data_IF_704478753762
#
_entry.id   IF_704478753762
#
_cell.length_a   1.000
_cell.length_b   1.000
_cell.length_c   1.000
_cell.angle_alpha   90.00
_cell.angle_beta   90.00
_cell.angle_gamma   90.00
#
_symmetry.space_group_name_H-M   'P 1'
#
loop_
_entity.id
_entity.type
_entity.pdbx_description
1 polymer ?
#
# COMPACT_ATOMS: atom_id res chain seq x y z
N UNK A 1 -31.95 46.19 -1.89
CA UNK A 1 -30.74 45.93 -1.23
C UNK A 1 -30.23 44.78 -0.70
N UNK A 2 -29.13 44.63 -0.56
CA UNK A 2 -28.21 43.41 -0.12
C UNK A 2 -28.93 41.96 -0.42
N UNK A 3 -28.62 41.15 -0.78
CA UNK A 3 -28.55 39.61 -1.16
C UNK A 3 -27.28 39.07 -0.11
N UNK A 4 -27.57 38.83 0.99
CA UNK A 4 -26.76 38.23 2.11
C UNK A 4 -26.85 36.31 1.22
N UNK A 5 -25.49 36.32 0.77
CA UNK A 5 -24.92 35.03 0.20
C UNK A 5 -23.80 34.71 0.93
N UNK A 6 -23.62 34.07 1.42
CA UNK A 6 -22.34 32.56 1.58
C UNK A 6 -21.33 32.88 2.65
N UNK A 7 -21.30 31.75 3.16
CA UNK A 7 -20.50 31.44 3.55
C UNK A 7 -20.95 30.03 4.68
N UNK A 8 -20.99 28.87 3.60
CA UNK A 8 -21.41 27.29 3.53
C UNK A 8 -19.87 26.74 3.43
N UNK A 9 -19.16 26.82 4.58
CA UNK A 9 -17.76 25.85 4.00
C UNK A 9 -18.40 24.65 3.70
N UNK A 10 -17.57 24.57 2.62
CA UNK A 10 -17.72 22.82 2.17
C UNK A 10 -16.25 23.02 2.16
N UNK A 11 -15.54 22.49 3.41
CA UNK A 11 -14.26 21.82 3.33
C UNK A 11 -14.38 20.39 2.34
N UNK A 12 -14.54 20.70 0.91
CA UNK A 12 -13.76 19.93 0.05
C UNK A 12 -13.08 18.93 0.57
N UNK A 13 -13.41 17.81 1.23
CA UNK A 13 -12.05 16.71 1.38
C UNK A 13 -12.06 15.95 0.00
N UNK A 14 -11.09 16.91 -0.65
CA UNK A 14 -10.32 16.51 -1.99
C UNK A 14 -9.95 15.38 -1.75
N UNK A 15 -10.53 14.31 -2.07
CA UNK A 15 -10.62 12.37 -1.78
C UNK A 15 -9.44 12.06 -2.69
N UNK A 16 -7.98 12.56 -2.07
CA UNK A 16 -6.70 12.06 -2.81
C UNK A 16 -6.66 10.77 -3.25
N UNK A 17 -7.34 10.58 -4.45
CA UNK A 17 -7.34 9.29 -5.39
C UNK A 17 -6.09 8.38 -5.13
N UNK A 18 -6.02 7.46 -4.38
CA UNK A 18 -5.44 6.12 -3.68
C UNK A 18 -5.73 5.14 -5.03
N UNK A 19 -4.91 4.64 -5.44
CA UNK A 19 -4.81 3.30 -6.51
C UNK A 19 -4.62 2.30 -5.82
N UNK A 20 -5.08 1.23 -6.40
CA UNK A 20 -5.25 -0.13 -5.95
C UNK A 20 -3.42 -0.04 -5.52
N UNK A 21 -3.21 -1.09 -4.55
CA UNK A 21 -1.89 -1.46 -4.16
C UNK A 21 -1.21 -2.66 -5.23
N UNK A 22 -0.25 -2.67 -5.46
CA UNK A 22 0.65 -3.55 -6.49
C UNK A 22 1.75 -4.41 -5.61
N UNK A 23 2.05 -5.61 -6.13
CA UNK A 23 3.24 -5.99 -5.21
C UNK A 23 3.67 -7.14 -5.97
N UNK A 24 5.67 -6.40 -5.99
CA UNK A 24 6.24 -7.33 -6.21
C UNK A 24 7.73 -7.89 -5.97
N UNK A 25 8.33 -8.43 -6.30
CA UNK A 25 9.74 -9.40 -5.88
C UNK A 25 9.16 -9.68 -4.60
N UNK A 26 8.08 -10.72 -4.60
CA UNK A 26 7.56 -11.52 -3.30
C UNK A 26 9.04 -12.92 -3.31
N UNK A 27 9.72 -13.00 -2.01
CA UNK A 27 10.58 -13.64 -1.63
C UNK A 27 10.23 -14.33 -0.79
N UNK A 28 11.03 -15.51 0.07
CA UNK A 28 10.73 -16.21 0.95
C UNK A 28 10.67 -15.44 2.48
N UNK A 29 11.25 -14.26 2.46
CA UNK A 29 11.52 -13.11 3.51
C UNK A 29 11.52 -11.47 3.20
N UNK A 30 11.60 -11.59 2.22
CA UNK A 30 11.00 -10.49 1.35
C UNK A 30 9.88 -9.61 0.58
N UNK A 31 9.25 -8.49 0.55
CA UNK A 31 7.92 -8.08 -0.55
C UNK A 31 7.94 -6.38 -0.78
N UNK A 32 7.89 -6.35 -1.63
CA UNK A 32 7.92 -5.01 -2.22
C UNK A 32 6.47 -4.48 -2.43
N UNK A 33 5.99 -3.45 -1.89
CA UNK A 33 4.07 -3.17 -2.23
C UNK A 33 4.85 -1.62 -2.55
N UNK A 34 4.00 -1.46 -3.57
CA UNK A 34 3.66 0.06 -4.26
C UNK A 34 2.34 0.76 -4.28
N UNK A 35 2.40 1.59 -4.71
CA UNK A 35 1.43 2.22 -5.19
C UNK A 35 1.22 3.94 -5.48
N UNK A 36 0.64 4.57 -6.39
CA UNK A 36 0.13 6.20 -6.52
C UNK A 36 -0.61 6.75 -5.85
N UNK A 37 -0.75 7.96 -5.65
CA UNK A 37 -1.87 8.88 -5.50
C UNK A 37 -1.59 10.07 -6.10
N UNK A 38 -2.72 10.91 -6.23
CA UNK A 38 -2.68 11.88 -6.88
C UNK A 38 -1.86 12.82 -6.67
N UNK A 39 -1.76 13.11 -5.79
CA UNK A 39 -0.74 14.18 -5.01
C UNK A 39 0.37 14.07 -4.05
N UNK A 40 1.34 14.78 -3.86
CA UNK A 40 2.38 14.14 -2.70
C UNK A 40 1.82 14.11 -1.49
N UNK A 41 1.98 13.13 -1.00
CA UNK A 41 1.01 12.99 0.49
C UNK A 41 2.21 11.70 0.91
N UNK A 42 1.91 11.84 2.87
CA UNK A 42 2.87 11.05 3.02
C UNK A 42 1.62 9.62 3.58
N UNK A 43 2.14 8.26 2.96
CA UNK A 43 1.36 7.35 3.18
C UNK A 43 1.88 6.43 4.51
N UNK A 44 1.47 5.23 5.28
CA UNK A 44 2.19 4.38 5.87
C UNK A 44 1.57 2.72 5.62
N UNK A 45 2.31 2.07 5.44
CA UNK A 45 2.53 0.74 5.34
C UNK A 45 2.43 -0.32 6.40
N UNK A 46 1.18 -0.99 6.99
CA UNK A 46 1.60 -1.90 8.17
C UNK A 46 1.40 -3.25 7.95
N UNK A 47 2.11 -3.76 8.25
CA UNK A 47 2.53 -5.09 8.08
C UNK A 47 3.38 -5.97 9.12
N UNK A 48 2.59 -7.49 9.36
CA UNK A 48 3.69 -8.01 10.40
C UNK A 48 3.78 -7.41 11.54
N UNK A 49 2.98 -6.60 12.12
CA UNK A 49 3.12 -5.85 13.33
C UNK A 49 4.19 -4.71 13.15
N UNK A 50 4.37 -4.26 12.19
CA UNK A 50 5.52 -2.82 11.57
C UNK A 50 4.48 -2.21 10.75
N UNK A 51 5.12 -1.20 11.17
CA UNK A 51 4.42 0.18 10.38
C UNK A 51 5.86 0.96 10.34
N UNK A 52 5.64 0.74 8.85
CA UNK A 52 6.84 1.79 7.70
C UNK A 52 5.86 3.39 7.56
N UNK A 53 6.31 4.19 7.24
CA UNK A 53 6.05 5.60 6.66
C UNK A 53 7.09 5.90 5.54
N UNK A 54 6.12 6.60 4.62
CA UNK A 54 6.84 7.61 3.81
C UNK A 54 7.98 8.85 4.47
N UNK A 55 9.23 8.66 3.86
CA UNK A 55 10.56 9.94 4.75
C UNK A 55 10.13 11.33 4.17
N UNK A 56 9.26 11.43 3.18
CA UNK A 56 8.69 12.79 2.59
C UNK A 56 7.14 12.77 1.81
N UNK A 57 6.84 13.69 1.63
CA UNK A 57 5.59 13.65 0.68
C UNK A 57 5.89 13.22 -0.81
N UNK A 58 5.05 12.34 -0.97
CA UNK A 58 5.17 11.91 -2.21
C UNK A 58 4.08 11.18 -3.05
N UNK A 59 3.72 11.10 -4.57
CA UNK A 59 2.99 10.58 -5.14
C UNK A 59 2.97 8.80 -5.34
N UNK A 60 4.44 8.49 -5.83
CA UNK A 60 4.79 7.31 -6.10
C UNK A 60 5.30 6.44 -4.48
N UNK A 61 4.50 5.93 -3.94
CA UNK A 61 4.69 4.96 -3.10
C UNK A 61 5.55 4.21 -2.54
N UNK A 62 6.62 3.40 -2.06
CA UNK A 62 7.00 2.13 -2.12
C UNK A 62 7.28 1.78 -0.75
N UNK A 63 6.98 0.93 -0.75
CA UNK A 63 7.41 -0.09 0.64
C UNK A 63 8.07 -1.16 0.49
N UNK A 64 9.79 -1.43 0.90
CA UNK A 64 10.41 -2.57 0.76
C UNK A 64 10.34 -3.02 2.33
N UNK A 65 9.60 -4.22 2.80
CA UNK A 65 8.94 -5.10 3.38
C UNK A 65 10.10 -6.62 3.45
N UNK A 66 10.87 -6.10 4.74
CA UNK A 66 11.62 -7.32 4.97
C UNK A 66 11.85 -8.16 6.52
N UNK A 67 12.17 -9.48 6.60
CA UNK A 67 11.67 -10.17 7.83
C UNK A 67 10.83 -10.54 7.77
N UNK A 68 10.22 -11.36 7.02
CA UNK A 68 8.99 -11.94 6.63
C UNK A 68 9.24 -13.59 7.02
N UNK A 69 8.57 -13.90 7.01
CA UNK A 69 8.30 -15.54 7.23
C UNK A 69 7.83 -16.51 6.17
N UNK A 70 9.13 -17.35 5.43
CA UNK A 70 8.31 -17.91 4.27
C UNK A 70 7.19 -19.05 4.56
N UNK A 71 6.49 -19.14 3.24
CA UNK A 71 4.86 -19.53 3.21
C UNK A 71 4.32 -19.08 4.11
N UNK A 72 3.80 -17.62 4.40
CA UNK A 72 3.39 -17.16 5.61
C UNK A 72 2.66 -16.26 4.40
N UNK A 73 1.03 -16.13 4.68
CA UNK A 73 0.13 -14.82 4.28
C UNK A 73 0.33 -13.96 5.36
N UNK A 74 0.36 -12.87 4.94
CA UNK A 74 0.30 -11.46 5.58
C UNK A 74 -0.77 -10.70 5.17
N UNK A 75 -1.80 -10.22 6.36
CA UNK A 75 -2.19 -9.26 5.48
C UNK A 75 -1.77 -8.22 5.86
N UNK A 76 -2.09 -7.15 4.80
CA UNK A 76 -1.55 -5.89 5.26
C UNK A 76 -2.43 -4.35 4.90
N UNK A 77 -1.68 -3.16 5.20
CA UNK A 77 -2.88 -1.96 5.37
C UNK A 77 -1.55 -0.97 4.93
N UNK A 78 -2.02 -0.45 3.52
CA UNK A 78 -1.66 1.11 3.49
C UNK A 78 -2.82 2.22 3.77
N UNK A 79 -2.44 3.01 4.20
CA UNK A 79 -2.94 4.51 4.97
C UNK A 79 -2.59 5.56 3.95
N UNK A 80 -3.73 6.36 3.53
CA UNK A 80 -3.40 7.55 2.99
C UNK A 80 -4.12 8.44 3.58
N UNK A 81 -4.05 9.62 4.38
CA UNK A 81 -4.97 10.35 5.18
C UNK A 81 -6.42 9.29 5.76
N UNK A 82 -7.00 9.61 5.25
CA UNK A 82 -8.48 9.70 5.56
C UNK A 82 -9.01 8.26 5.13
N UNK A 83 -8.23 7.59 3.82
CA UNK A 83 -8.19 6.32 3.24
C UNK A 83 -7.45 5.15 3.33
N UNK A 84 -7.92 4.34 3.88
CA UNK A 84 -7.29 2.74 4.48
C UNK A 84 -7.79 1.81 2.86
N UNK A 85 -6.68 0.80 2.54
CA UNK A 85 -7.02 -0.56 1.76
C UNK A 85 -6.28 -1.47 3.11
N UNK A 86 -7.21 -2.81 2.83
CA UNK A 86 -6.53 -3.90 2.97
C UNK A 86 -6.56 -4.85 2.04
N UNK A 87 -5.21 -6.02 2.02
CA UNK A 87 -4.88 -6.71 1.11
C UNK A 87 -3.97 -7.63 1.82
N UNK A 88 -3.38 -8.87 1.05
CA UNK A 88 -2.53 -9.56 1.60
C UNK A 88 -1.67 -9.91 0.55
N UNK A 89 -0.27 -10.68 0.88
CA UNK A 89 0.13 -11.35 0.22
C UNK A 89 0.96 -12.56 0.89
N UNK A 90 1.04 -13.74 0.13
CA UNK A 90 1.62 -15.08 0.15
C UNK A 90 3.17 -15.07 0.33
N UNK A 91 4.19 -15.28 1.16
CA UNK A 91 5.37 -15.06 1.09
C UNK A 91 5.73 -16.79 0.18
N UNK A 92 6.70 -16.46 -0.49
CA UNK A 92 7.49 -17.88 -1.49
C UNK A 92 8.05 -18.77 -0.36
N UNK A 93 8.52 -20.04 -0.80
CA UNK A 93 9.03 -21.00 -0.46
C UNK A 93 10.59 -21.02 -0.53
N UNK A 94 11.09 -21.43 0.47
CA UNK A 94 12.40 -20.87 0.94
C UNK A 94 13.63 -21.13 -0.36
N UNK A 95 14.34 -21.13 -0.86
CA UNK A 95 15.20 -21.09 -1.84
C UNK A 95 15.57 -22.29 -1.45
N UNK A 96 15.80 -23.32 -3.18
CA UNK A 96 15.87 -24.33 -3.12
C UNK A 96 14.99 -25.56 -2.50
N UNK A 97 13.97 -25.23 -2.31
CA UNK A 97 12.87 -25.79 -2.18
C UNK A 97 12.49 -26.58 -3.27
N UNK A 98 11.82 -28.18 -3.17
CA UNK A 98 11.50 -28.94 -4.14
C UNK A 98 10.29 -28.82 -3.86
N UNK A 99 9.54 -28.12 -3.08
CA UNK A 99 7.87 -28.18 -3.08
C UNK A 99 7.16 -27.72 -4.64
N UNK A 100 6.34 -28.16 -5.09
CA UNK A 100 5.80 -27.70 -6.00
C UNK A 100 5.07 -25.94 -5.86
N UNK A 101 5.09 -25.21 -6.87
CA UNK A 101 5.06 -24.37 -6.73
C UNK A 101 4.02 -23.74 -8.05
N UNK A 102 2.79 -22.55 -7.96
CA UNK A 102 1.99 -22.33 -9.12
C UNK A 102 2.20 -21.42 -9.39
N UNK A 103 2.25 -20.40 -10.73
CA UNK A 103 2.40 -19.40 -10.83
C UNK A 103 1.52 -19.11 -12.21
N UNK A 104 0.92 -17.64 -12.17
CA UNK A 104 0.44 -17.05 -13.31
C UNK A 104 0.71 -16.00 -14.28
N UNK A 105 0.82 -16.29 -15.52
CA UNK A 105 1.28 -15.54 -16.36
C UNK A 105 0.97 -14.98 -17.53
N UNK A 106 0.45 -13.57 -17.68
CA UNK A 106 -0.28 -12.98 -18.54
C UNK A 106 0.73 -11.93 -19.57
N UNK A 107 0.26 -11.83 -20.62
CA UNK A 107 0.76 -11.07 -21.89
C UNK A 107 0.18 -9.68 -22.67
#
# INVERSE_FOLDING_TARGET
>A
MEKLRTHCQYFEQQAHSLTESFVNNISATEAVIWFETSEPVISTLSINNKVMKDAAPVTHHEFNVSGLTFRTKYDYTVKVASHSQTYHITTALNAGSRKPFVFAYTS
#
